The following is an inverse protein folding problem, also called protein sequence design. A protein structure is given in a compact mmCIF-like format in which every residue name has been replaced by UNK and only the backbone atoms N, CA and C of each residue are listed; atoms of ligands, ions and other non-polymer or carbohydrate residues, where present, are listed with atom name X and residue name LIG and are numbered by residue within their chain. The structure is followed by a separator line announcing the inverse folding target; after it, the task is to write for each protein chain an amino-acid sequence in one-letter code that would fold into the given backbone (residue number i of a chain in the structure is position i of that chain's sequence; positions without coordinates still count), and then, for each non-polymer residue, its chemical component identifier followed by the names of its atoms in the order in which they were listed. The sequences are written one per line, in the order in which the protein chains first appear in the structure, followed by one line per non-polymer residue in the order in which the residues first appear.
data_IF_028695425007
#
_entry.id   IF_028695425007
#
_cell.length_a   1.000
_cell.length_b   1.000
_cell.length_c   1.000
_cell.angle_alpha   90.00
_cell.angle_beta   90.00
_cell.angle_gamma   90.00
#
_symmetry.space_group_name_H-M   'P 1'
#
loop_
_entity.id
_entity.type
_entity.pdbx_description
1 polymer ?
#
# COMPACT_ATOMS: atom_id res chain seq x y z
N UNK A 1 -19.36 -29.62 25.45
CA UNK A 1 -19.48 -27.91 25.26
C UNK A 1 -18.80 -27.83 24.09
N UNK A 2 -19.70 -27.56 23.03
CA UNK A 2 -19.13 -27.20 21.57
C UNK A 2 -18.72 -25.83 21.56
N UNK A 3 -17.47 -25.54 21.03
CA UNK A 3 -17.28 -23.70 21.15
C UNK A 3 -17.04 -23.78 19.60
N UNK A 4 -17.65 -23.21 18.32
CA UNK A 4 -17.56 -22.83 17.50
C UNK A 4 -16.36 -21.52 17.30
N UNK A 5 -15.14 -22.03 16.64
CA UNK A 5 -13.82 -21.31 16.49
C UNK A 5 -14.12 -20.56 15.02
N UNK A 6 -14.26 -19.67 14.49
CA UNK A 6 -14.62 -19.22 13.29
C UNK A 6 -13.19 -19.30 12.61
N UNK A 7 -12.69 -19.92 12.35
CA UNK A 7 -11.15 -19.75 10.95
C UNK A 7 -11.76 -18.70 10.14
N UNK A 8 -11.21 -17.38 10.04
CA UNK A 8 -11.51 -16.14 9.29
C UNK A 8 -9.89 -16.42 8.65
N UNK A 9 -9.79 -16.77 7.17
CA UNK A 9 -8.63 -17.25 6.30
C UNK A 9 -8.48 -15.80 5.60
N UNK A 10 -7.51 -15.42 6.37
CA UNK A 10 -6.91 -14.22 6.10
C UNK A 10 -5.24 -14.28 4.85
N UNK A 11 -5.30 -15.48 4.83
CA UNK A 11 -4.10 -15.76 3.76
C UNK A 11 -4.08 -15.39 2.33
N UNK A 12 -5.31 -14.84 1.64
CA UNK A 12 -5.26 -14.32 0.25
C UNK A 12 -4.66 -12.78 0.10
N UNK A 13 -5.39 -12.26 1.60
CA UNK A 13 -5.14 -10.94 1.78
C UNK A 13 -3.79 -10.46 2.26
N UNK A 14 -2.98 -11.41 3.29
CA UNK A 14 -1.66 -10.92 3.61
C UNK A 14 -1.20 -11.30 2.11
N UNK A 15 -1.04 -12.48 1.54
CA UNK A 15 -0.15 -12.53 0.74
C UNK A 15 -0.14 -11.42 -0.95
N UNK A 16 -1.66 -10.63 -1.03
CA UNK A 16 -1.50 -9.57 -1.58
C UNK A 16 -0.90 -8.32 -1.17
N UNK A 17 -1.37 -8.39 0.47
CA UNK A 17 -1.01 -6.90 0.72
C UNK A 17 1.07 -7.02 0.62
N UNK A 18 1.76 -8.13 1.03
CA UNK A 18 2.92 -8.35 0.97
C UNK A 18 3.47 -8.22 -0.38
N UNK A 19 2.74 -8.92 -1.99
CA UNK A 19 3.41 -8.66 -3.03
C UNK A 19 3.17 -7.12 -2.93
N UNK A 20 1.76 -5.88 -2.82
CA UNK A 20 2.17 -4.76 -3.03
C UNK A 20 3.28 -4.05 -1.77
N UNK A 21 3.62 -4.46 -0.67
CA UNK A 21 4.60 -3.86 -0.20
C UNK A 21 5.94 -4.09 -0.60
N UNK A 22 6.57 -4.86 -1.42
CA UNK A 22 7.15 -5.09 -2.32
C UNK A 22 7.21 -4.23 -3.72
N UNK A 23 5.92 -4.25 -3.76
CA UNK A 23 6.28 -3.38 -5.38
C UNK A 23 6.00 -1.92 -5.22
N UNK A 24 5.65 -1.61 -4.15
CA UNK A 24 5.30 0.13 -3.65
C UNK A 24 5.56 0.21 -2.00
N UNK A 25 6.65 0.14 -1.95
CA UNK A 25 7.23 -0.02 -0.34
C UNK A 25 7.07 1.58 -0.18
N UNK A 26 6.68 2.86 -0.52
CA UNK A 26 6.53 4.21 -0.11
C UNK A 26 4.99 4.49 -0.08
N UNK A 27 4.04 3.81 -0.38
CA UNK A 27 2.85 3.65 -0.41
C UNK A 27 2.27 3.15 0.90
N UNK A 28 0.89 3.61 1.41
CA UNK A 28 0.52 3.27 2.49
C UNK A 28 -1.19 2.38 2.05
N UNK A 29 -1.81 2.61 3.12
CA UNK A 29 -3.47 1.37 3.22
C UNK A 29 -4.23 1.95 1.98
N UNK A 30 -4.74 3.45 1.51
CA UNK A 30 -5.65 3.72 0.93
C UNK A 30 -5.15 3.45 -0.74
N UNK A 31 -3.57 3.67 -0.94
CA UNK A 31 -3.33 3.10 -1.92
C UNK A 31 -3.51 1.58 -2.44
N UNK A 32 -2.91 0.92 -1.37
CA UNK A 32 -3.02 -0.81 -1.67
C UNK A 32 -4.89 -0.80 -1.70
N UNK A 33 -5.43 -0.18 -1.07
CA UNK A 33 -6.69 -0.81 -1.30
C UNK A 33 -6.93 -0.29 -2.78
N UNK A 34 -7.30 0.77 -3.01
CA UNK A 34 -7.56 1.21 -4.39
C UNK A 34 -6.66 0.33 -5.57
N UNK A 35 -5.87 -0.25 -5.32
CA UNK A 35 -5.02 -1.18 -6.38
C UNK A 35 -5.60 -2.38 -6.18
N UNK A 36 -5.93 -2.86 -4.89
CA UNK A 36 -6.86 -4.54 -4.73
C UNK A 36 -8.24 -4.18 -5.63
N UNK A 37 -8.99 -2.99 -5.31
CA UNK A 37 -10.27 -2.63 -6.32
C UNK A 37 -10.40 -2.34 -7.86
N UNK A 38 -9.46 -2.06 -8.46
CA UNK A 38 -8.72 -1.51 -9.41
C UNK A 38 -8.72 -3.49 -10.11
N UNK A 39 -8.02 -4.01 -8.97
CA UNK A 39 -7.95 -5.59 -10.08
C UNK A 39 -9.28 -6.43 -10.08
N UNK A 40 -10.13 -5.94 -9.16
CA UNK A 40 -11.60 -6.34 -9.44
C UNK A 40 -12.00 -7.63 -8.31
N UNK A 41 -10.82 -7.52 -7.18
CA UNK A 41 -11.00 -7.79 -6.15
C UNK A 41 -11.92 -7.46 -5.01
N UNK A 42 -13.55 -7.85 -4.56
CA UNK A 42 -13.79 -6.99 -3.91
C UNK A 42 -13.87 -7.50 -2.56
N UNK A 43 -12.43 -7.49 -2.07
CA UNK A 43 -12.80 -7.67 -0.28
C UNK A 43 -13.17 -6.03 0.49
N UNK A 44 -13.74 -6.76 1.52
CA UNK A 44 -14.41 -5.66 2.58
C UNK A 44 -13.07 -4.36 3.44
N UNK A 45 -13.32 -3.60 3.17
CA UNK A 45 -12.03 -2.57 3.16
C UNK A 45 -11.81 -2.74 4.91
N UNK A 46 -13.23 -2.68 6.07
CA UNK A 46 -12.64 -3.25 6.99
C UNK A 46 -11.79 -5.04 7.49
N UNK A 47 -11.60 -5.67 6.54
CA UNK A 47 -10.68 -6.82 6.37
C UNK A 47 -9.51 -6.60 6.12
N UNK A 48 -9.55 -5.84 4.92
CA UNK A 48 -8.12 -5.32 4.64
C UNK A 48 -7.70 -4.87 5.82
N UNK A 49 -7.97 -3.34 5.98
CA UNK A 49 -7.71 -3.25 7.42
C UNK A 49 -6.94 -3.45 8.69
N UNK A 50 -7.86 -4.12 8.80
CA UNK A 50 -7.79 -5.74 10.23
C UNK A 50 -6.31 -5.59 9.43
N UNK A 51 -5.81 -6.84 8.53
CA UNK A 51 -5.47 -7.84 7.81
C UNK A 51 -4.07 -6.58 8.14
N UNK A 52 -3.84 -5.23 7.40
CA UNK A 52 -2.69 -4.67 7.30
C UNK A 52 -2.11 -4.21 8.00
N UNK A 53 -3.28 -3.63 9.58
CA UNK A 53 -2.60 -3.48 10.88
C UNK A 53 -1.96 -4.60 11.41
N UNK A 54 -2.42 -6.02 11.33
CA UNK A 54 -1.66 -6.98 11.98
C UNK A 54 -0.06 -7.33 11.50
N UNK A 55 -0.41 -7.17 9.97
CA UNK A 55 1.31 -6.94 9.58
C UNK A 55 2.08 -6.15 9.85
N UNK A 56 1.82 -5.24 10.39
CA UNK A 56 2.59 -3.79 10.77
C UNK A 56 3.48 -3.15 9.66
N UNK A 57 3.07 -3.17 7.90
CA UNK A 57 3.80 -2.45 7.33
C UNK A 57 4.36 -1.45 7.69
N UNK A 58 5.78 -1.55 7.52
CA UNK A 58 6.40 -0.29 7.54
C UNK A 58 6.87 0.70 6.30
N UNK A 59 6.72 1.76 6.21
CA UNK A 59 6.72 2.61 5.07
C UNK A 59 7.99 3.32 4.65
N UNK A 60 8.83 2.83 3.61
CA UNK A 60 10.63 3.53 3.54
C UNK A 60 9.52 4.57 2.84
N UNK A 61 10.75 5.36 3.23
CA UNK A 61 10.83 6.95 3.30
C UNK A 61 10.97 7.30 1.37
N UNK A 62 10.01 8.24 1.53
CA UNK A 62 9.82 8.55 -0.30
C UNK A 62 11.29 9.39 -0.38
N UNK A 63 12.57 9.49 -1.27
CA UNK A 63 13.42 10.00 -1.64
C UNK A 63 13.03 11.15 -2.79
N UNK A 64 13.50 12.45 -2.03
CA UNK A 64 13.09 13.56 -3.09
C UNK A 64 14.32 13.67 -4.14
N UNK A 65 13.49 13.63 -5.74
CA UNK A 65 14.36 13.83 -6.59
C UNK A 65 15.51 15.35 -6.92
N UNK A 66 16.80 15.47 -6.90
CA UNK A 66 17.29 16.15 -7.41
C UNK A 66 16.85 16.83 -8.35
N UNK A 67 16.27 18.28 -8.69
CA UNK A 67 15.85 19.13 -9.83
C UNK A 67 17.55 19.97 -9.85
N UNK A 68 17.77 19.70 -11.33
CA UNK A 68 18.67 20.17 -12.03
C UNK A 68 18.57 21.72 -11.96
N UNK A 69 19.20 22.46 -11.59
CA UNK A 69 20.12 23.81 -11.34
C UNK A 69 19.61 24.59 -12.82
N UNK A 70 18.08 25.64 -12.49
CA UNK A 70 17.88 26.21 -13.54
C UNK A 70 19.11 27.30 -14.20
N UNK A 71 19.81 27.63 -15.65
CA UNK A 71 20.67 28.00 -15.21
C UNK A 71 19.75 29.21 -15.73
N UNK A 72 19.88 30.55 -15.41
CA UNK A 72 19.34 31.81 -15.93
C UNK A 72 19.65 32.51 -17.33
N UNK A 73 18.95 32.32 -17.73
CA UNK A 73 19.35 33.37 -19.15
C UNK A 73 19.46 35.01 -19.10
N UNK A 74 19.93 35.58 -19.56
CA UNK A 74 19.71 37.26 -19.92
C UNK A 74 18.67 37.17 -20.20
N UNK A 75 18.24 38.85 -20.68
CA UNK A 75 17.14 39.07 -21.01
C UNK A 75 17.39 39.60 -22.26
N UNK A 76 17.37 39.56 -23.67
CA UNK A 76 17.33 40.37 -24.75
C UNK A 76 17.10 41.69 -24.56
N UNK A 77 18.07 42.62 -24.90
CA UNK A 77 17.44 44.32 -24.58
C UNK A 77 17.65 44.80 -26.12
#
# INVERSE_FOLDING_TARGET
MWYYQSKKDDTEVIDKLSELAEQYPTRGFDEYYHKIRREGLIWNRKRVLRVYRLMKLSLRRKHKKRLITRVKQPLET
#
